data_IF_761231122489
#
_entry.id   IF_761231122489
#
_cell.length_a   1.000
_cell.length_b   1.000
_cell.length_c   1.000
_cell.angle_alpha   90.00
_cell.angle_beta   90.00
_cell.angle_gamma   90.00
#
_symmetry.space_group_name_H-M   'P 1'
#
loop_
_entity.id
_entity.type
_entity.pdbx_description
1 polymer ?
#
# COMPACT_ATOMS: atom_id res chain seq x y z
N UNK A 1 9.55 22.07 -65.25
CA UNK A 1 9.44 21.16 -63.99
C UNK A 1 10.38 20.29 -64.43
N UNK A 2 11.27 19.95 -63.67
CA UNK A 2 12.58 18.91 -64.11
C UNK A 2 12.28 17.68 -63.68
N UNK A 3 12.30 16.70 -64.36
CA UNK A 3 11.64 15.26 -64.00
C UNK A 3 12.51 14.36 -63.00
N UNK A 4 13.92 15.06 -62.70
CA UNK A 4 14.54 14.67 -61.52
C UNK A 4 14.44 14.96 -60.22
N UNK A 5 13.43 16.27 -59.83
CA UNK A 5 13.23 16.34 -58.69
C UNK A 5 11.39 16.04 -58.22
N UNK A 6 11.14 15.60 -58.95
CA UNK A 6 9.58 14.43 -58.53
C UNK A 6 9.89 13.71 -57.50
N UNK A 7 10.99 12.61 -57.21
CA UNK A 7 11.02 11.92 -56.28
C UNK A 7 11.68 12.22 -55.07
N UNK A 8 12.35 13.62 -55.45
CA UNK A 8 12.84 13.83 -54.11
C UNK A 8 11.13 14.81 -53.64
N UNK A 9 10.61 15.04 -53.93
CA UNK A 9 9.34 15.85 -53.48
C UNK A 9 8.34 15.13 -53.15
N UNK A 10 8.53 13.64 -53.74
CA UNK A 10 7.63 12.32 -52.93
C UNK A 10 7.92 11.62 -51.66
N UNK A 11 9.14 11.92 -51.71
CA UNK A 11 10.02 11.33 -50.28
C UNK A 11 10.08 12.68 -49.55
N UNK A 12 9.81 13.67 -49.43
CA UNK A 12 9.65 14.70 -48.49
C UNK A 12 7.77 14.45 -48.12
N UNK A 13 7.38 13.97 -48.80
CA UNK A 13 5.92 13.78 -48.23
C UNK A 13 5.66 13.08 -47.22
N UNK A 14 6.52 11.81 -47.86
CA UNK A 14 6.77 10.52 -46.42
C UNK A 14 7.67 10.79 -45.32
N UNK A 15 8.14 11.75 -45.56
CA UNK A 15 8.82 12.45 -43.80
C UNK A 15 7.95 13.54 -43.24
N UNK A 16 6.77 14.01 -43.71
CA UNK A 16 5.60 15.03 -43.22
C UNK A 16 4.49 14.01 -42.74
N UNK A 17 4.58 12.57 -42.62
CA UNK A 17 3.49 11.91 -41.73
C UNK A 17 3.79 11.76 -40.66
N UNK A 18 3.98 12.99 -39.57
CA UNK A 18 4.39 12.91 -37.63
C UNK A 18 3.12 14.17 -37.99
N UNK A 19 2.73 13.99 -36.87
CA UNK A 19 1.67 13.14 -35.71
C UNK A 19 0.63 12.66 -35.46
N UNK A 20 -0.04 11.70 -36.16
CA UNK A 20 -1.38 11.38 -35.95
C UNK A 20 -1.80 11.25 -34.52
N UNK A 21 -0.95 11.26 -33.69
CA UNK A 21 -1.55 10.95 -32.54
C UNK A 21 -0.93 12.02 -31.56
N UNK A 22 -1.41 13.30 -31.61
CA UNK A 22 -1.27 14.12 -30.84
C UNK A 22 -2.56 14.48 -29.88
N UNK A 23 -2.76 13.90 -28.62
CA UNK A 23 -3.92 14.71 -28.34
C UNK A 23 -3.15 15.76 -27.72
N UNK A 24 -4.27 17.07 -27.34
CA UNK A 24 -3.90 18.46 -27.01
C UNK A 24 -4.50 18.47 -25.77
N UNK A 25 -3.75 18.88 -24.72
CA UNK A 25 -4.06 18.90 -23.20
C UNK A 25 -5.46 19.90 -22.67
N UNK A 26 -5.81 20.64 -23.86
CA UNK A 26 -7.09 20.93 -24.01
C UNK A 26 -8.42 20.02 -23.77
N UNK A 27 -8.01 18.68 -24.49
CA UNK A 27 -8.81 17.52 -24.99
C UNK A 27 -9.36 16.97 -23.84
N UNK A 28 -8.14 16.79 -22.77
CA UNK A 28 -8.23 15.96 -21.81
C UNK A 28 -8.52 16.56 -20.42
N UNK A 29 -8.24 15.50 -19.62
CA UNK A 29 -8.62 16.31 -18.11
C UNK A 29 -7.56 15.28 -17.01
N UNK A 30 -6.72 15.26 -16.43
CA UNK A 30 -5.94 14.46 -15.62
C UNK A 30 -6.83 14.25 -14.36
N UNK A 31 -6.63 12.90 -14.02
CA UNK A 31 -7.00 12.32 -12.89
C UNK A 31 -6.58 11.79 -11.68
N UNK A 32 -5.86 12.79 -11.20
CA UNK A 32 -4.69 12.16 -9.89
C UNK A 32 -5.50 10.96 -9.06
N UNK A 33 -7.14 10.84 -8.48
CA UNK A 33 -7.65 10.07 -7.89
C UNK A 33 -8.39 9.47 -8.50
N UNK A 34 -8.97 7.98 -8.54
CA UNK A 34 -9.84 7.48 -8.74
C UNK A 34 -10.36 6.01 -7.94
N UNK A 35 -11.11 5.49 -7.60
CA UNK A 35 -11.97 5.13 -7.01
C UNK A 35 -12.66 3.77 -7.28
N UNK A 36 -12.75 2.44 -7.11
CA UNK A 36 -13.36 1.91 -7.94
C UNK A 36 -13.99 0.57 -7.29
N UNK A 37 -15.62 0.38 -7.62
CA UNK A 37 -16.33 -0.55 -6.49
C UNK A 37 -17.16 -1.34 -7.51
N UNK A 38 -17.55 -2.45 -7.13
CA UNK A 38 -18.91 -3.43 -7.42
C UNK A 38 -19.92 -2.50 -8.17
N UNK A 39 -20.51 -2.59 -9.57
CA UNK A 39 -21.80 -1.74 -9.79
C UNK A 39 -22.64 -2.96 -9.23
N UNK A 40 -23.51 -2.17 -9.72
CA UNK A 40 -25.24 -2.72 -9.25
C UNK A 40 -25.58 -4.08 -9.67
N UNK A 41 -25.15 -4.54 -11.10
CA UNK A 41 -24.82 -5.93 -11.46
C UNK A 41 -23.97 -6.44 -11.12
N UNK A 42 -24.29 -8.22 -11.05
CA UNK A 42 -23.14 -8.90 -11.28
C UNK A 42 -21.86 -8.77 -12.13
N UNK A 43 -20.79 -8.46 -11.99
CA UNK A 43 -19.95 -8.16 -12.90
C UNK A 43 -19.71 -6.79 -13.96
N UNK A 44 -20.37 -5.50 -13.28
CA UNK A 44 -20.29 -4.51 -13.54
C UNK A 44 -18.99 -3.55 -12.26
N UNK A 45 -18.39 -2.90 -13.04
CA UNK A 45 -17.67 -1.82 -12.17
C UNK A 45 -18.25 -0.46 -12.34
N UNK A 46 -18.27 -0.04 -11.14
CA UNK A 46 -18.48 1.45 -11.02
C UNK A 46 -17.11 2.08 -10.43
N UNK A 47 -16.87 3.36 -11.24
CA UNK A 47 -16.02 4.16 -11.15
C UNK A 47 -16.04 5.50 -10.74
N UNK A 48 -15.46 5.94 -9.73
CA UNK A 48 -15.50 7.34 -9.33
C UNK A 48 -14.25 8.31 -9.65
N UNK A 49 -14.35 9.25 -10.20
CA UNK A 49 -12.95 10.58 -10.54
C UNK A 49 -12.95 11.50 -9.50
N UNK A 50 -12.11 11.89 -9.28
CA UNK A 50 -11.92 13.84 -9.01
C UNK A 50 -10.77 14.10 -9.45
N UNK A 51 -10.52 15.46 -9.82
CA UNK A 51 -9.73 15.89 -10.66
C UNK A 51 -10.07 17.58 -10.56
N UNK A 52 -9.04 18.05 -10.62
CA UNK A 52 -8.96 19.78 -10.59
C UNK A 52 -9.56 20.53 -11.68
N UNK A 53 -10.36 21.68 -11.57
CA UNK A 53 -10.80 22.52 -12.78
C UNK A 53 -10.21 23.75 -12.16
N UNK A 54 -10.79 24.41 -12.90
CA UNK A 54 -9.71 25.88 -12.52
C UNK A 54 -10.87 26.83 -13.16
N UNK A 55 -11.33 27.87 -12.24
CA UNK A 55 -12.36 29.03 -12.48
C UNK A 55 -11.53 30.13 -11.65
N UNK A 56 -11.01 31.09 -12.92
CA UNK A 56 -10.41 32.30 -13.05
C UNK A 56 -9.50 32.51 -12.12
N UNK A 57 -9.48 32.56 -10.74
CA UNK A 57 -8.47 31.88 -10.03
C UNK A 57 -8.57 31.39 -8.81
N UNK A 58 -8.80 30.31 -8.69
CA UNK A 58 -9.29 29.04 -7.90
C UNK A 58 -9.75 27.66 -8.62
N UNK A 59 -8.61 26.61 -7.71
CA UNK A 59 -8.55 25.57 -8.09
C UNK A 59 -10.01 24.53 -7.33
N UNK A 60 -10.77 24.39 -8.21
CA UNK A 60 -11.85 23.51 -7.57
C UNK A 60 -11.46 22.05 -8.01
N UNK A 61 -12.43 21.29 -7.74
CA UNK A 61 -12.61 19.68 -8.00
C UNK A 61 -13.67 19.48 -8.60
N UNK A 62 -14.05 18.83 -9.35
CA UNK A 62 -15.13 18.21 -9.86
C UNK A 62 -15.09 16.47 -9.93
N UNK A 63 -16.20 16.30 -9.92
CA UNK A 63 -16.17 14.89 -9.51
C UNK A 63 -17.05 13.94 -10.83
N UNK A 64 -16.96 12.80 -11.46
CA UNK A 64 -17.67 12.06 -12.53
C UNK A 64 -17.67 10.58 -12.26
N UNK A 65 -18.84 10.24 -12.88
CA UNK A 65 -18.87 8.76 -12.12
C UNK A 65 -19.57 8.25 -13.46
N UNK A 66 -19.01 6.56 -13.19
CA UNK A 66 -19.94 5.75 -14.71
C UNK A 66 -19.47 4.37 -14.37
N UNK A 67 -20.60 3.89 -14.76
CA UNK A 67 -20.38 2.07 -14.47
C UNK A 67 -20.62 1.11 -15.20
N UNK A 68 -20.07 0.21 -15.71
CA UNK A 68 -20.01 -0.51 -16.80
C UNK A 68 -19.31 -1.76 -16.92
N UNK A 69 -19.25 -2.77 -18.04
CA UNK A 69 -18.94 -4.45 -17.76
C UNK A 69 -17.40 -4.51 -17.63
N UNK A 70 -16.40 -3.58 -17.89
CA UNK A 70 -15.24 -3.09 -17.19
C UNK A 70 -14.58 -1.61 -16.52
N UNK A 71 -13.70 -1.59 -15.98
CA UNK A 71 -13.32 -0.10 -15.68
C UNK A 71 -12.80 0.34 -16.94
N UNK A 72 -12.88 0.11 -18.09
CA UNK A 72 -12.29 0.84 -19.05
C UNK A 72 -13.94 1.87 -19.68
N UNK A 73 -14.37 0.57 -19.25
CA UNK A 73 -16.51 1.04 -19.76
C UNK A 73 -16.94 2.31 -19.34
N UNK A 74 -16.57 1.65 -17.75
CA UNK A 74 -16.90 2.61 -16.64
C UNK A 74 -16.34 3.96 -17.03
N UNK A 75 -15.00 4.07 -16.79
CA UNK A 75 -14.43 5.62 -17.59
C UNK A 75 -15.01 6.24 -18.92
N UNK A 76 -15.35 5.34 -19.88
CA UNK A 76 -16.00 6.26 -21.05
C UNK A 76 -17.47 6.59 -20.36
N UNK A 77 -18.01 5.86 -19.68
CA UNK A 77 -19.56 5.72 -19.13
C UNK A 77 -19.70 7.34 -18.38
N UNK A 78 -18.38 7.85 -17.32
CA UNK A 78 -17.80 8.69 -16.75
C UNK A 78 -17.69 9.92 -17.80
N UNK A 79 -16.76 9.67 -18.65
CA UNK A 79 -16.01 10.72 -19.35
C UNK A 79 -17.75 11.36 -20.24
N UNK A 80 -18.55 11.02 -20.75
CA UNK A 80 -19.78 11.01 -21.29
C UNK A 80 -20.51 12.30 -20.30
N UNK A 81 -20.13 12.59 -19.03
CA UNK A 81 -20.30 13.92 -17.60
C UNK A 81 -20.03 14.94 -17.99
N UNK A 82 -18.48 14.81 -18.90
CA UNK A 82 -17.04 15.67 -19.00
C UNK A 82 -17.35 16.65 -20.11
N UNK A 83 -16.59 17.50 -20.23
CA UNK A 83 -16.21 18.13 -21.52
C UNK A 83 -15.30 17.52 -22.38
N UNK A 84 -13.90 17.07 -21.56
CA UNK A 84 -12.88 16.39 -21.83
C UNK A 84 -12.59 15.19 -21.76
N UNK A 85 -11.93 14.28 -21.86
CA UNK A 85 -11.67 12.56 -21.81
C UNK A 85 -11.20 12.79 -20.56
N UNK A 86 -11.31 11.69 -19.89
CA UNK A 86 -10.94 11.61 -18.44
C UNK A 86 -9.61 10.66 -18.92
N UNK A 87 -8.30 11.16 -18.32
CA UNK A 87 -7.35 10.58 -18.78
C UNK A 87 -6.27 10.15 -17.99
N UNK A 88 -6.20 9.25 -17.00
CA UNK A 88 -5.72 8.35 -15.89
C UNK A 88 -3.95 8.11 -16.30
N UNK A 89 -3.58 8.71 -16.72
CA UNK A 89 -2.20 8.46 -17.43
C UNK A 89 -1.09 8.43 -15.87
N UNK A 90 -1.74 10.01 -15.15
CA UNK A 90 -1.15 10.81 -14.50
C UNK A 90 -1.71 10.18 -13.01
N UNK A 91 -2.69 8.99 -12.97
CA UNK A 91 -2.86 8.50 -11.70
C UNK A 91 -1.97 8.57 -10.31
N UNK A 92 -2.11 9.02 -9.26
CA UNK A 92 -1.93 9.40 -8.08
C UNK A 92 -2.29 8.00 -7.14
N UNK A 93 -3.62 7.95 -7.38
CA UNK A 93 -3.68 6.84 -6.20
C UNK A 93 -5.07 6.07 -6.71
N UNK A 94 -5.04 4.86 -6.79
CA UNK A 94 -6.28 4.10 -6.81
C UNK A 94 -6.82 3.65 -5.32
N UNK A 95 -8.36 4.25 -5.33
CA UNK A 95 -9.29 3.11 -3.95
C UNK A 95 -9.55 2.75 -4.92
N UNK A 96 -9.60 0.94 -4.11
CA UNK A 96 -10.35 -0.18 -4.04
C UNK A 96 -11.59 -0.78 -2.94
N UNK A 97 -12.77 -0.77 -3.20
CA UNK A 97 -13.87 -0.90 -2.03
C UNK A 97 -13.49 -2.79 -1.51
N UNK A 98 -13.07 -2.84 -0.18
CA UNK A 98 -13.28 -3.64 0.30
C UNK A 98 -13.88 -5.20 -0.34
N UNK A 99 -15.02 -4.67 -0.96
CA UNK A 99 -16.12 -5.77 -1.65
C UNK A 99 -15.72 -6.21 -2.99
N UNK A 100 -14.99 -5.32 -3.49
CA UNK A 100 -14.25 -5.77 -4.84
C UNK A 100 -13.05 -6.49 -4.85
N UNK A 101 -12.60 -5.81 -3.67
CA UNK A 101 -10.84 -6.35 -3.26
C UNK A 101 -11.20 -7.98 -3.00
N UNK A 102 -12.36 -8.87 -2.50
CA UNK A 102 -12.43 -9.61 -1.97
C UNK A 102 -12.56 -10.68 -3.10
N UNK A 103 -12.59 -10.29 -4.15
CA UNK A 103 -12.59 -11.05 -5.69
C UNK A 103 -11.12 -11.12 -6.06
N UNK A 104 -10.90 -12.04 -7.16
CA UNK A 104 -9.30 -11.52 -7.75
C UNK A 104 -9.32 -10.33 -7.93
N UNK A 105 -8.15 -9.43 -7.65
CA UNK A 105 -7.90 -8.10 -7.94
C UNK A 105 -6.98 -7.89 -9.17
N UNK A 106 -6.49 -9.04 -9.19
CA UNK A 106 -5.48 -8.84 -10.64
C UNK A 106 -5.97 -8.64 -12.11
N UNK A 107 -7.37 -8.79 -12.67
CA UNK A 107 -8.11 -8.41 -13.85
C UNK A 107 -7.78 -6.78 -13.66
N UNK A 108 -8.29 -6.40 -12.93
CA UNK A 108 -8.48 -5.08 -12.27
C UNK A 108 -7.41 -3.79 -12.52
N UNK A 109 -6.35 -4.32 -11.81
CA UNK A 109 -4.78 -3.80 -12.03
C UNK A 109 -4.15 -4.00 -13.71
N UNK A 110 -4.31 -5.25 -13.88
CA UNK A 110 -3.40 -5.15 -15.34
C UNK A 110 -3.89 -4.67 -16.50
N UNK A 111 -5.53 -4.17 -16.64
CA UNK A 111 -5.89 -3.05 -17.35
C UNK A 111 -4.91 -2.04 -17.08
N UNK A 112 -4.32 -1.38 -15.98
CA UNK A 112 -3.71 -0.36 -16.05
C UNK A 112 -2.44 -0.66 -16.47
N UNK A 113 -1.86 -1.73 -16.20
CA UNK A 113 -0.51 -1.72 -16.70
C UNK A 113 -0.36 -2.49 -18.27
N UNK A 114 -1.22 -2.64 -18.90
CA UNK A 114 -1.98 -2.73 -20.22
C UNK A 114 -1.68 -1.36 -21.20
N UNK A 115 -1.53 -0.46 -20.32
CA UNK A 115 -1.43 1.48 -21.31
C UNK A 115 -0.27 1.50 -20.74
N UNK A 116 0.69 1.64 -21.68
CA UNK A 116 1.95 2.10 -21.47
C UNK A 116 2.26 3.79 -20.77
N UNK A 117 1.34 4.27 -20.99
CA UNK A 117 1.47 5.47 -20.69
C UNK A 117 0.74 6.01 -19.13
N UNK A 118 0.60 4.63 -18.51
CA UNK A 118 -0.39 4.96 -17.27
C UNK A 118 1.18 4.60 -16.35
N UNK A 119 1.03 5.77 -15.59
CA UNK A 119 1.85 5.49 -14.21
C UNK A 119 1.62 4.34 -13.43
N UNK A 120 2.46 3.31 -13.00
CA UNK A 120 2.84 1.73 -12.54
C UNK A 120 3.21 2.63 -10.95
N UNK A 121 3.49 3.86 -10.64
CA UNK A 121 3.90 3.85 -9.84
C UNK A 121 2.73 4.83 -8.76
N UNK A 122 1.58 4.63 -9.33
CA UNK A 122 0.64 5.24 -8.32
C UNK A 122 0.40 4.10 -7.19
N UNK A 123 -0.40 4.87 -6.34
CA UNK A 123 -0.49 4.20 -4.78
C UNK A 123 -2.16 3.36 -4.91
N UNK A 124 -2.39 2.21 -4.52
CA UNK A 124 -3.41 1.75 -4.21
C UNK A 124 -3.66 1.59 -2.75
N UNK A 125 -4.76 1.62 -2.43
CA UNK A 125 -5.66 1.18 -1.02
C UNK A 125 -6.38 1.13 -0.74
N UNK A 126 -7.42 -0.49 0.03
CA UNK A 126 -8.68 -0.40 -0.08
C UNK A 126 -9.30 0.49 0.98
N UNK A 127 -10.58 0.48 0.65
CA UNK A 127 -11.43 0.97 1.25
C UNK A 127 -12.62 0.52 2.18
N UNK A 128 -13.12 0.80 3.34
CA UNK A 128 -14.03 0.06 3.64
C UNK A 128 -15.25 0.99 3.60
N UNK A 129 -16.36 0.40 3.46
CA UNK A 129 -17.88 0.75 3.25
C UNK A 129 -18.16 1.44 1.66
N UNK A 130 -19.19 2.39 1.72
CA UNK A 130 -19.05 3.16 1.01
C UNK A 130 -18.15 3.50 0.12
N UNK A 131 -18.08 3.57 -1.14
CA UNK A 131 -16.82 4.34 -2.08
C UNK A 131 -17.33 5.87 -1.78
N UNK A 132 -18.31 5.95 -2.39
CA UNK A 132 -18.95 7.71 -1.92
C UNK A 132 -18.62 8.51 -1.19
N UNK A 133 -18.50 7.22 0.13
CA UNK A 133 -17.92 8.72 1.53
C UNK A 133 -16.67 9.05 1.21
N UNK A 134 -16.05 8.35 0.57
CA UNK A 134 -14.03 8.82 0.47
C UNK A 134 -14.47 9.72 -0.87
N UNK A 135 -15.19 10.02 -1.50
CA UNK A 135 -15.48 11.54 -2.91
C UNK A 135 -16.08 12.56 -2.24
N UNK A 136 -16.99 12.40 -1.25
CA UNK A 136 -17.82 13.31 -0.42
C UNK A 136 -17.38 13.20 0.89
N UNK A 137 -16.33 13.79 1.37
CA UNK A 137 -15.87 14.23 2.72
C UNK A 137 -16.39 15.39 3.15
N UNK A 138 -16.65 15.24 4.52
CA UNK A 138 -16.91 16.59 4.82
C UNK A 138 -16.58 17.94 5.12
N UNK A 139 -16.71 19.31 5.21
CA UNK A 139 -15.69 20.04 4.63
C UNK A 139 -15.08 20.58 3.96
N UNK A 140 -14.14 21.50 3.98
CA UNK A 140 -12.88 22.14 3.26
C UNK A 140 -12.42 20.89 2.62
N UNK A 141 -12.22 19.74 3.05
CA UNK A 141 -11.62 18.36 2.19
C UNK A 141 -12.10 17.79 0.95
N UNK A 142 -13.53 18.42 1.58
CA UNK A 142 -13.99 17.81 -0.10
C UNK A 142 -13.46 18.53 -0.94
N UNK A 143 -13.32 19.57 -1.10
CA UNK A 143 -12.57 20.35 -2.14
C UNK A 143 -10.79 19.95 -2.30
N UNK A 144 -10.23 18.83 -1.35
CA UNK A 144 -9.18 18.63 -1.40
C UNK A 144 -8.65 17.41 -2.29
N UNK A 145 -10.16 16.33 -2.23
CA UNK A 145 -9.77 15.39 -2.38
C UNK A 145 -9.10 14.40 -3.42
N UNK A 146 -8.75 15.37 -4.18
CA UNK A 146 -7.38 14.92 -5.64
C UNK A 146 -6.35 14.76 -4.70
N UNK A 147 -5.78 15.74 -3.95
CA UNK A 147 -4.72 16.23 -3.01
C UNK A 147 -4.55 15.38 -1.47
N UNK A 148 -5.44 15.41 -1.18
CA UNK A 148 -5.73 14.85 0.00
C UNK A 148 -4.67 13.17 0.12
N UNK A 149 -5.51 12.22 -0.61
CA UNK A 149 -4.89 10.88 -0.87
C UNK A 149 -3.38 10.44 -0.95
N UNK A 150 -2.62 11.29 -1.98
CA UNK A 150 -1.48 11.14 -2.35
C UNK A 150 -0.48 11.85 -1.68
N UNK A 151 -1.30 12.96 -0.55
CA UNK A 151 -0.30 12.64 0.58
C UNK A 151 -0.60 12.16 1.99
N UNK A 152 -1.91 11.50 1.88
CA UNK A 152 -1.64 10.94 3.39
C UNK A 152 -1.19 9.52 2.63
N UNK A 153 -1.68 8.75 2.07
CA UNK A 153 -0.01 7.85 1.38
C UNK A 153 1.10 7.72 1.60
N UNK A 154 1.76 9.31 1.16
CA UNK A 154 2.99 9.25 1.19
C UNK A 154 3.35 9.85 2.68
N UNK A 155 2.54 10.10 3.62
CA UNK A 155 2.92 10.03 4.78
C UNK A 155 2.67 8.95 5.65
N UNK A 156 2.16 7.72 5.19
CA UNK A 156 1.71 6.53 5.27
C UNK A 156 2.83 5.75 5.25
N UNK A 157 3.80 6.17 4.35
CA UNK A 157 5.07 5.62 3.73
C UNK A 157 6.47 5.91 4.26
N UNK A 158 5.97 7.40 4.96
CA UNK A 158 7.18 7.80 5.78
C UNK A 158 6.86 7.34 7.28
N UNK A 159 6.22 6.95 8.05
CA UNK A 159 5.98 6.50 9.10
C UNK A 159 5.83 5.05 9.22
N UNK A 160 6.07 4.29 7.90
CA UNK A 160 6.10 2.73 8.08
C UNK A 160 4.19 2.00 7.75
N UNK A 161 3.64 2.93 7.98
CA UNK A 161 2.14 2.55 8.01
C UNK A 161 1.64 1.85 7.22
N UNK A 162 1.97 1.21 6.19
CA UNK A 162 2.17 0.95 4.71
C UNK A 162 3.29 -0.26 4.31
N UNK A 163 3.79 -1.13 3.76
CA UNK A 163 4.81 -1.78 3.51
C UNK A 163 5.02 -2.15 1.65
N UNK A 164 3.81 -2.17 1.42
CA UNK A 164 3.85 -2.19 -0.36
C UNK A 164 2.69 -0.93 -0.36
N UNK A 165 3.01 0.01 -1.03
CA UNK A 165 1.81 1.20 -1.69
C UNK A 165 1.69 1.37 -2.62
N UNK A 166 2.35 0.77 -4.18
CA UNK A 166 2.37 1.18 -5.06
C UNK A 166 2.00 -0.08 -5.79
N UNK A 167 1.04 0.63 -7.37
CA UNK A 167 0.78 -0.49 -8.09
C UNK A 167 1.60 -1.72 -8.83
N UNK A 168 2.66 -1.22 -9.04
CA UNK A 168 3.69 -2.07 -9.65
C UNK A 168 4.44 -3.38 -8.88
N UNK A 169 4.37 -2.69 -7.36
CA UNK A 169 4.39 -3.92 -6.40
C UNK A 169 3.53 -4.68 -6.13
N UNK A 170 2.23 -4.41 -5.87
CA UNK A 170 0.91 -4.88 -6.24
C UNK A 170 1.08 -5.94 -6.94
N UNK A 171 1.14 -5.87 -8.18
CA UNK A 171 1.06 -6.72 -9.15
C UNK A 171 2.62 -8.28 -9.32
N UNK A 172 3.41 -7.41 -8.99
CA UNK A 172 4.50 -8.52 -8.62
C UNK A 172 4.86 -9.15 -7.77
N UNK A 173 3.95 -8.98 -6.16
CA UNK A 173 3.63 -9.98 -5.68
C UNK A 173 2.18 -10.51 -5.67
N UNK A 174 1.32 -10.32 -6.74
CA UNK A 174 -0.26 -11.04 -7.05
C UNK A 174 0.31 -11.88 -7.79
N UNK A 175 1.71 -11.61 -8.34
CA UNK A 175 2.46 -12.93 -9.78
C UNK A 175 3.50 -13.62 -9.55
N UNK A 176 3.55 -13.16 -7.93
CA UNK A 176 4.76 -14.20 -7.08
C UNK A 176 3.92 -15.54 -6.39
N UNK A 177 4.32 -16.45 -6.27
CA UNK A 177 3.48 -17.66 -5.48
C UNK A 177 4.25 -17.71 -3.76
N UNK A 178 5.21 -17.23 -3.66
CA UNK A 178 5.89 -17.07 -2.59
C UNK A 178 6.02 -16.08 -1.36
N UNK A 179 5.18 -15.39 -1.96
CA UNK A 179 4.85 -13.78 -0.92
C UNK A 179 3.97 -13.34 -1.21
N UNK A 180 2.29 -13.29 -0.35
CA UNK A 180 1.25 -12.67 -0.40
C UNK A 180 1.73 -11.10 -0.13
N UNK A 181 0.75 -10.62 -1.26
CA UNK A 181 0.47 -9.29 -0.91
C UNK A 181 -0.29 -8.78 0.61
N UNK A 182 -0.13 -7.33 0.94
CA UNK A 182 -0.45 -6.38 1.34
C UNK A 182 -0.68 -5.02 1.41
N UNK A 183 -2.17 -4.00 1.34
CA UNK A 183 -2.52 -3.06 0.98
C UNK A 183 -2.44 -2.14 1.94
N UNK A 184 -2.37 -0.88 1.70
CA UNK A 184 -3.18 -0.08 3.02
C UNK A 184 -4.69 0.13 2.97
N UNK A 185 -5.18 0.44 4.18
CA UNK A 185 -6.60 0.00 4.52
C UNK A 185 -7.31 1.05 4.98
N UNK A 186 -7.78 1.97 4.09
CA UNK A 186 -8.86 2.89 4.67
C UNK A 186 -10.33 2.98 5.35
N UNK A 187 -10.73 4.01 6.65
CA UNK A 187 -12.19 3.55 7.31
C UNK A 187 -11.95 4.91 7.01
N UNK A 188 -13.61 5.31 7.32
CA UNK A 188 -14.31 6.90 7.71
C UNK A 188 -14.07 6.42 9.02
N UNK A 189 -13.77 7.99 9.81
CA UNK A 189 -13.55 7.64 11.32
C UNK A 189 -15.30 8.30 11.82
N UNK A 190 -14.91 8.76 12.79
CA UNK A 190 -16.55 8.73 14.12
C UNK A 190 -16.89 10.36 12.82
N UNK A 191 -16.13 10.93 12.79
CA UNK A 191 -16.33 12.56 12.34
C UNK A 191 -16.42 12.59 10.55
N UNK A 192 -16.54 11.31 10.15
CA UNK A 192 -16.87 11.20 8.59
C UNK A 192 -15.32 11.68 7.60
N UNK A 193 -14.40 11.27 8.41
CA UNK A 193 -13.10 11.79 7.91
C UNK A 193 -11.88 10.67 7.32
N UNK A 194 -12.01 10.23 5.83
CA UNK A 194 -11.30 9.09 5.63
C UNK A 194 -9.71 9.02 6.36
N UNK A 195 -9.77 7.68 6.63
CA UNK A 195 -8.40 7.66 7.58
C UNK A 195 -7.87 6.13 7.31
N UNK A 196 -5.93 5.92 7.39
CA UNK A 196 -5.67 4.63 7.76
C UNK A 196 -5.70 4.50 8.67
N UNK A 197 -6.57 3.03 9.03
CA UNK A 197 -6.69 2.26 9.58
C UNK A 197 -5.47 0.73 9.35
N UNK A 198 -5.14 0.78 8.64
CA UNK A 198 -3.80 -0.59 8.57
C UNK A 198 -3.46 -0.56 7.44
N UNK A 199 -3.33 -2.11 7.53
CA UNK A 199 -3.21 -3.18 6.31
C UNK A 199 -3.93 -3.87 5.88
N UNK A 200 -4.54 -4.30 4.29
CA UNK A 200 -5.02 -5.49 4.25
C UNK A 200 -4.63 -6.69 4.00
N UNK A 201 -4.72 -7.98 4.93
CA UNK A 201 -4.20 -9.03 4.23
C UNK A 201 -4.91 -9.62 2.82
N UNK A 202 -4.09 -10.04 1.73
CA UNK A 202 -4.00 -10.69 0.54
C UNK A 202 -3.87 -12.31 0.55
N UNK A 203 -5.06 -13.25 0.83
CA UNK A 203 -4.07 -14.73 0.10
C UNK A 203 -4.45 -15.01 -1.48
N UNK A 204 -3.75 -15.41 -2.27
CA UNK A 204 -3.72 -15.60 -3.78
C UNK A 204 -4.31 -14.64 -4.15
N UNK A 205 -4.34 -13.02 -3.99
CA UNK A 205 -4.62 -12.28 -4.91
C UNK A 205 -6.03 -11.57 -4.46
N UNK A 206 -6.78 -12.19 -3.31
CA UNK A 206 -7.79 -11.57 -2.73
C UNK A 206 -7.87 -11.26 -1.65
N UNK A 207 -8.36 -10.15 -1.00
CA UNK A 207 -8.32 -9.60 0.06
C UNK A 207 -9.49 -10.65 1.30
N UNK A 208 -8.66 -11.07 2.36
CA UNK A 208 -8.75 -11.94 3.23
C UNK A 208 -10.44 -11.83 4.00
N UNK A 209 -10.51 -10.36 4.42
CA UNK A 209 -11.24 -9.62 5.50
C UNK A 209 -10.64 -10.03 6.78
N UNK A 210 -9.44 -9.82 6.77
CA UNK A 210 -8.34 -9.71 7.61
C UNK A 210 -7.03 -8.54 7.70
N UNK A 211 -7.17 -7.72 8.61
CA UNK A 211 -6.16 -6.50 8.54
C UNK A 211 -5.31 -6.39 9.72
N UNK A 212 -4.28 -5.88 9.63
CA UNK A 212 -3.47 -5.60 10.35
C UNK A 212 -3.56 -3.71 10.93
N UNK A 213 -4.41 -3.92 12.12
CA UNK A 213 -4.64 -2.28 12.51
C UNK A 213 -3.33 -1.64 13.19
N UNK A 214 -3.26 0.15 12.58
CA UNK A 214 -2.35 0.69 13.76
C UNK A 214 -0.80 0.23 13.79
N UNK A 215 -0.43 0.42 14.77
CA UNK A 215 0.56 -0.32 15.01
C UNK A 215 0.69 -1.60 14.66
N UNK A 216 -0.04 -2.67 14.83
CA UNK A 216 0.18 -3.88 14.14
C UNK A 216 1.02 -3.64 12.24
N UNK A 217 0.42 -2.31 11.41
CA UNK A 217 0.87 -2.68 10.32
C UNK A 217 3.04 -1.76 10.51
N UNK A 218 3.18 -0.98 11.33
CA UNK A 218 3.91 -0.29 11.61
C UNK A 218 4.75 -1.43 11.54
N UNK A 219 4.83 -2.08 12.47
CA UNK A 219 5.34 -3.41 13.20
C UNK A 219 5.81 -4.67 12.15
N UNK A 220 4.75 -5.05 11.16
CA UNK A 220 4.55 -5.17 10.24
C UNK A 220 5.83 -4.85 9.21
N UNK A 221 5.96 -3.65 8.52
CA UNK A 221 6.94 -3.41 8.02
C UNK A 221 8.36 -3.34 8.89
N UNK A 222 8.38 -3.26 9.74
CA UNK A 222 9.95 -3.40 11.40
C UNK A 222 10.17 -4.90 10.92
N UNK A 223 8.92 -6.20 10.79
CA UNK A 223 9.23 -7.77 10.27
C UNK A 223 9.57 -7.72 9.13
N UNK A 224 8.88 -7.08 8.15
CA UNK A 224 9.64 -7.05 6.82
C UNK A 224 11.56 -6.32 6.34
N UNK A 225 11.74 -5.74 7.72
CA UNK A 225 12.73 -4.80 7.35
C UNK A 225 12.58 -3.92 6.32
N UNK A 226 11.83 -3.33 6.12
CA UNK A 226 11.14 -2.25 5.26
C UNK A 226 10.80 -0.81 6.39
N UNK A 227 11.67 -0.21 6.57
CA UNK A 227 11.30 1.15 7.23
C UNK A 227 11.27 2.33 6.59
N UNK A 228 9.97 2.67 6.95
CA UNK A 228 10.08 4.46 6.79
C UNK A 228 11.05 5.57 7.18
N UNK A 229 10.85 6.98 7.20
CA UNK A 229 11.87 7.80 7.88
C UNK A 229 11.71 7.56 9.54
N UNK A 230 10.71 7.61 9.97
CA UNK A 230 9.65 7.80 11.31
C UNK A 230 9.16 6.50 11.56
N UNK A 231 9.88 5.60 11.34
CA UNK A 231 9.35 4.54 12.10
C UNK A 231 8.74 4.15 13.52
N UNK A 232 8.28 5.27 14.09
CA UNK A 232 7.78 4.74 15.77
C UNK A 232 6.68 3.96 16.51
N UNK A 233 6.87 3.72 17.38
CA UNK A 233 5.93 2.62 18.18
C UNK A 233 6.01 3.07 19.80
N UNK A 234 5.06 3.03 20.32
CA UNK A 234 4.75 3.06 21.64
C UNK A 234 3.82 2.11 22.59
N UNK A 235 4.85 1.74 23.43
CA UNK A 235 4.08 0.58 24.53
C UNK A 235 4.30 1.17 25.84
N UNK A 236 3.09 0.83 26.86
CA UNK A 236 2.86 1.29 28.27
C UNK A 236 4.24 0.91 29.24
N UNK A 237 4.55 1.52 29.53
CA UNK A 237 5.52 0.87 30.98
C UNK A 237 5.06 0.99 31.53
N UNK A 238 5.57 -0.27 32.24
CA UNK A 238 4.79 -1.43 33.38
C UNK A 238 3.37 -0.78 34.02
N UNK A 239 3.22 -0.93 35.17
CA UNK A 239 1.89 -0.64 35.58
C UNK A 239 1.53 0.94 36.00
N UNK A 240 2.34 1.87 35.91
CA UNK A 240 2.14 3.10 35.54
C UNK A 240 1.13 4.06 34.64
N UNK A 241 0.98 2.72 33.50
CA UNK A 241 0.34 3.50 31.99
C UNK A 241 1.57 4.25 31.29
N UNK A 242 2.56 4.57 31.82
CA UNK A 242 3.17 6.07 31.46
C UNK A 242 3.96 5.06 29.49
N UNK A 243 3.56 6.54 28.89
CA UNK A 243 4.54 5.57 27.33
C UNK A 243 6.09 5.63 27.31
N UNK A 244 6.55 3.97 26.76
CA UNK A 244 7.87 4.81 26.10
C UNK A 244 7.50 4.42 24.56
N UNK A 245 8.34 5.37 24.11
CA UNK A 245 7.90 5.75 22.34
C UNK A 245 9.80 5.95 21.87
N UNK A 246 9.44 4.79 20.94
CA UNK A 246 10.77 5.13 20.25
C UNK A 246 10.37 5.18 18.68
N UNK A 247 11.91 5.49 17.90
CA UNK A 247 12.03 5.01 16.88
C UNK A 247 12.85 4.09 16.32
N UNK A 248 12.45 3.56 15.64
CA UNK A 248 13.15 1.94 15.04
C UNK A 248 13.93 2.65 14.06
N UNK A 249 15.72 2.35 14.35
CA UNK A 249 16.19 2.66 13.17
C UNK A 249 16.74 1.61 12.39
N UNK A 250 17.26 0.42 12.90
CA UNK A 250 17.38 -0.53 12.62
C UNK A 250 17.27 -1.56 12.47
N UNK A 251 16.74 -2.74 11.91
CA UNK A 251 16.60 -3.92 12.09
C UNK A 251 17.47 -4.68 11.13
N UNK A 252 17.76 -6.27 11.82
CA UNK A 252 18.53 -7.19 11.41
C UNK A 252 17.73 -8.15 11.45
N UNK A 253 16.79 -8.74 10.36
CA UNK A 253 15.76 -10.17 10.19
C UNK A 253 17.09 -11.25 9.83
N UNK A 254 16.76 -12.70 10.85
CA UNK A 254 17.13 -14.03 10.17
C UNK A 254 16.35 -15.03 10.49
N UNK A 255 15.85 -15.68 9.47
CA UNK A 255 15.00 -16.55 9.05
C UNK A 255 16.16 -18.07 8.82
N UNK A 256 16.05 -18.83 10.25
CA UNK A 256 15.85 -20.23 9.58
C UNK A 256 14.58 -21.07 9.88
N UNK A 257 14.84 -22.53 8.91
CA UNK A 257 13.97 -23.10 8.55
C UNK A 257 14.79 -24.49 8.58
N UNK A 258 13.81 -25.16 9.49
CA UNK A 258 14.11 -26.97 9.40
C UNK A 258 12.80 -27.27 9.15
N UNK A 259 12.43 -28.66 8.24
CA UNK A 259 11.43 -28.65 7.97
C UNK A 259 9.96 -28.04 8.60
N UNK A 260 8.93 -28.43 8.89
CA UNK A 260 7.93 -27.00 9.56
C UNK A 260 7.78 -26.26 10.58
N UNK A 261 9.17 -26.39 11.29
CA UNK A 261 9.32 -25.32 12.40
C UNK A 261 10.79 -24.11 11.82
N UNK A 262 9.89 -22.95 12.12
CA UNK A 262 10.39 -21.52 11.32
C UNK A 262 10.98 -20.79 13.07
N UNK A 263 12.19 -19.98 12.65
CA UNK A 263 12.77 -19.54 14.05
C UNK A 263 12.76 -18.47 12.76
N UNK A 264 12.41 -17.29 13.64
CA UNK A 264 12.74 -15.57 13.20
C UNK A 264 13.14 -15.12 14.36
N UNK A 265 14.21 -14.53 13.72
CA UNK A 265 15.05 -13.77 15.02
C UNK A 265 15.49 -12.06 14.92
N UNK A 266 15.38 -11.60 15.63
CA UNK A 266 15.15 -10.13 15.17
C UNK A 266 16.41 -9.51 15.92
N UNK A 267 17.20 -8.53 15.27
CA UNK A 267 18.00 -7.39 16.13
C UNK A 267 17.69 -6.05 15.80
N UNK A 268 17.13 -5.39 16.93
CA UNK A 268 16.12 -3.74 16.82
C UNK A 268 17.32 -2.77 17.42
N UNK A 269 17.61 -2.15 16.54
CA UNK A 269 18.51 -0.70 16.87
C UNK A 269 17.28 -0.15 17.36
N UNK A 270 17.24 0.98 18.42
CA UNK A 270 16.28 1.95 18.61
C UNK A 270 16.60 2.98 19.22
N UNK A 271 16.11 4.30 19.29
CA UNK A 271 16.15 5.58 19.70
C UNK A 271 15.13 5.61 20.80
N UNK A 272 15.19 5.74 21.81
CA UNK A 272 14.25 6.43 22.61
C UNK A 272 13.87 7.92 22.07
N UNK A 273 12.77 7.91 22.18
CA UNK A 273 11.78 9.34 22.14
C UNK A 273 11.46 9.79 23.12
N UNK A 274 10.64 9.32 24.02
CA UNK A 274 9.70 9.36 25.07
C UNK A 274 10.07 8.30 25.98
N UNK A 275 10.13 8.91 27.40
CA UNK A 275 10.36 7.29 28.49
C UNK A 275 9.97 8.21 29.92
N UNK A 276 9.32 7.30 30.86
CA UNK A 276 8.82 8.02 31.92
C UNK A 276 9.67 8.69 33.09
N UNK A 277 11.31 7.49 32.89
CA UNK A 277 12.14 7.81 34.20
C UNK A 277 13.50 8.62 33.13
N UNK A 278 13.90 9.38 33.83
CA UNK A 278 14.89 10.60 33.28
C UNK A 278 16.01 9.51 33.75
N UNK A 279 16.44 7.88 33.70
CA UNK A 279 17.54 7.41 33.60
C UNK A 279 18.15 5.99 33.03
N UNK A 280 17.66 6.18 31.66
CA UNK A 280 18.31 5.55 30.74
C UNK A 280 19.84 5.78 30.17
N UNK A 281 20.62 6.61 31.39
CA UNK A 281 21.81 6.86 31.08
C UNK A 281 22.62 5.73 31.76
N UNK A 282 21.65 4.92 33.03
CA UNK A 282 22.36 4.29 33.85
C UNK A 282 22.03 2.72 32.92
N UNK A 283 23.24 1.83 32.80
CA UNK A 283 23.16 0.49 32.22
C UNK A 283 22.12 -0.35 33.17
N UNK A 284 21.79 -0.13 34.34
CA UNK A 284 20.64 -0.99 34.52
C UNK A 284 19.14 -0.83 33.87
N UNK A 285 19.14 0.52 34.56
CA UNK A 285 17.65 1.09 33.71
C UNK A 285 17.37 1.15 32.34
N UNK A 286 18.45 1.03 31.56
CA UNK A 286 18.35 0.84 30.23
C UNK A 286 18.88 -0.71 29.51
N UNK A 287 19.16 -2.01 30.65
CA UNK A 287 18.77 -3.07 30.51
C UNK A 287 17.91 -3.34 30.51
N UNK A 288 17.09 -2.90 31.80
CA UNK A 288 15.54 -3.48 31.62
C UNK A 288 14.15 -2.74 30.47
N UNK A 289 15.10 -1.47 30.48
CA UNK A 289 13.64 -0.73 29.35
C UNK A 289 14.12 -1.86 27.72
N UNK A 290 15.76 -2.38 27.54
CA UNK A 290 15.87 -3.54 26.49
C UNK A 290 14.86 -4.56 26.55
N UNK A 291 14.80 -5.39 27.46
CA UNK A 291 14.37 -6.61 27.93
C UNK A 291 12.99 -6.65 27.74
N UNK A 292 12.13 -5.28 28.74
CA UNK A 292 10.93 -4.99 28.27
C UNK A 292 10.27 -5.11 26.95
N UNK A 293 10.98 -3.92 26.04
CA UNK A 293 10.62 -3.60 24.50
C UNK A 293 10.83 -5.05 23.41
N UNK A 294 12.08 -5.87 23.97
CA UNK A 294 12.30 -7.38 23.53
C UNK A 294 11.10 -8.34 23.52
N UNK A 295 10.50 -7.75 25.01
CA UNK A 295 9.21 -8.68 25.25
C UNK A 295 7.90 -8.28 24.76
N UNK A 296 7.51 -7.05 24.61
CA UNK A 296 6.35 -5.88 23.58
C UNK A 296 6.58 -6.44 22.17
N UNK A 297 7.55 -6.28 21.58
CA UNK A 297 7.90 -6.42 20.42
C UNK A 297 7.64 -8.19 19.82
N UNK A 298 7.97 -8.94 20.65
CA UNK A 298 8.13 -10.24 20.55
C UNK A 298 7.05 -10.46 20.93
N UNK A 299 6.05 -10.07 22.00
CA UNK A 299 4.33 -10.38 22.15
C UNK A 299 3.48 -9.91 20.30
N UNK A 300 3.60 -8.60 20.33
CA UNK A 300 3.12 -7.94 19.08
C UNK A 300 3.23 -8.97 17.70
N UNK A 301 4.72 -9.57 17.21
CA UNK A 301 4.82 -10.26 16.28
C UNK A 301 3.96 -11.83 16.31
N UNK A 302 4.59 -12.06 17.78
CA UNK A 302 3.50 -13.60 17.57
C UNK A 302 2.04 -12.88 17.02
N UNK A 303 1.40 -12.06 17.30
CA UNK A 303 -0.02 -11.48 17.51
C UNK A 303 -0.28 -11.64 15.94
N UNK A 304 0.73 -10.61 15.62
CA UNK A 304 1.18 -10.45 13.91
C UNK A 304 1.06 -11.91 12.94
N UNK A 305 1.87 -12.99 13.13
CA UNK A 305 2.17 -13.93 13.02
C UNK A 305 0.81 -14.61 13.13
N UNK A 306 0.27 -15.13 14.17
CA UNK A 306 -1.18 -15.44 14.42
C UNK A 306 -2.30 -15.03 13.22
N UNK A 307 -2.43 -13.68 13.03
CA UNK A 307 -3.19 -13.10 12.53
C UNK A 307 -2.71 -13.52 11.15
N UNK A 308 -1.70 -13.23 10.36
CA UNK A 308 -1.19 -13.72 9.32
C UNK A 308 -1.81 -14.89 8.94
N UNK A 309 -1.53 -16.26 9.94
CA UNK A 309 -1.72 -18.00 9.37
C UNK A 309 -2.97 -17.74 8.95
N UNK A 310 -4.22 -17.00 10.33
CA UNK A 310 -5.15 -17.18 10.02
C UNK A 310 -5.75 -16.92 8.71
N UNK A 311 -5.24 -15.41 8.38
CA UNK A 311 -6.12 -15.34 7.24
C UNK A 311 -5.05 -16.34 5.86
N UNK A 312 -4.14 -16.88 6.15
CA UNK A 312 -3.17 -17.79 5.14
C UNK A 312 -2.47 -16.91 3.94
N UNK A 313 -2.05 -15.58 4.87
CA UNK A 313 -1.31 -14.74 4.14
C UNK A 313 0.03 -14.68 4.42
N UNK A 314 1.43 -14.89 3.66
CA UNK A 314 2.26 -15.13 3.62
C UNK A 314 2.98 -13.73 3.27
N UNK A 315 2.65 -12.59 4.04
CA UNK A 315 3.35 -11.19 3.76
C UNK A 315 4.65 -10.96 4.29
N UNK A 316 4.76 -11.85 5.19
CA UNK A 316 6.54 -11.93 5.86
C UNK A 316 7.36 -12.48 4.99
N UNK A 317 7.03 -13.36 3.96
CA UNK A 317 7.89 -13.43 2.89
C UNK A 317 9.19 -14.68 3.44
N UNK A 318 8.36 -15.93 4.41
CA UNK A 318 8.41 -16.83 4.79
C UNK A 318 8.77 -18.09 3.46
N UNK A 319 7.86 -18.29 2.50
CA UNK A 319 7.78 -18.92 1.44
C UNK A 319 8.92 -18.11 0.42
N UNK A 320 9.07 -17.33 0.18
CA UNK A 320 10.52 -17.15 -0.35
C UNK A 320 11.79 -17.64 -0.16
N UNK A 321 11.69 -18.23 1.43
CA UNK A 321 13.10 -18.34 1.56
C UNK A 321 12.78 -20.34 1.58
N UNK A 322 11.37 -20.65 1.56
CA UNK A 322 11.36 -21.73 1.47
C UNK A 322 11.53 -22.19 0.11
N UNK A 323 10.67 -21.78 -0.90
CA UNK A 323 10.68 -21.79 -2.44
C UNK A 323 12.44 -21.74 -2.84
N UNK A 324 13.14 -20.79 -2.53
CA UNK A 324 14.83 -20.97 -2.61
C UNK A 324 15.61 -21.96 -2.24
N UNK A 325 15.61 -22.50 -1.09
CA UNK A 325 16.63 -23.61 0.15
C UNK A 325 15.43 -24.75 0.47
N UNK A 326 14.02 -24.99 0.39
CA UNK A 326 14.04 -25.79 1.05
C UNK A 326 12.99 -26.33 0.12
N UNK A 327 12.90 -27.13 -1.12
CA UNK A 327 12.05 -27.19 -2.12
C UNK A 327 11.59 -28.68 -2.09
N UNK A 328 11.49 -29.35 -0.63
CA UNK A 328 10.84 -30.39 -0.33
C UNK A 328 9.71 -30.38 0.30
N UNK A 329 9.73 -28.62 1.17
CA UNK A 329 8.54 -28.21 1.78
C UNK A 329 7.46 -27.63 1.17
N UNK A 330 8.47 -26.92 0.07
CA UNK A 330 7.29 -26.06 -1.22
C UNK A 330 6.63 -27.00 -1.71
N UNK A 331 7.00 -28.15 -2.02
CA UNK A 331 6.18 -29.08 -2.51
C UNK A 331 5.40 -29.72 -2.05
N UNK A 332 4.95 -29.68 -0.68
CA UNK A 332 3.75 -30.49 -0.44
C UNK A 332 2.62 -30.02 -0.70
N UNK A 333 2.17 -28.95 -1.47
CA UNK A 333 0.77 -28.60 -1.76
C UNK A 333 0.56 -27.57 -1.91
N UNK A 334 -0.26 -26.84 -1.30
CA UNK A 334 -0.68 -25.17 -1.26
C UNK A 334 0.10 -24.72 -0.22
N UNK A 335 0.77 -23.51 -0.62
CA UNK A 335 1.88 -22.42 0.39
C UNK A 335 0.89 -22.20 1.44
N UNK A 336 -0.15 -21.43 0.71
CA UNK A 336 -0.83 -20.52 2.09
C UNK A 336 -1.74 -21.72 3.15
N UNK A 337 -2.07 -23.09 2.65
CA UNK A 337 -2.36 -23.82 3.38
C UNK A 337 -0.94 -24.28 4.68
N UNK A 338 -0.15 -24.51 3.62
CA UNK A 338 1.09 -24.76 4.09
C UNK A 338 2.06 -23.59 5.21
N UNK A 339 1.65 -22.35 4.88
CA UNK A 339 1.85 -21.53 5.72
C UNK A 339 1.39 -21.09 7.42
N UNK A 340 0.09 -21.38 7.11
CA UNK A 340 -0.59 -21.77 8.00
C UNK A 340 -0.65 -22.33 9.48
N UNK A 341 0.00 -23.27 8.80
CA UNK A 341 0.03 -24.69 9.60
C UNK A 341 1.75 -24.57 10.31
N UNK A 342 2.87 -23.63 9.48
CA UNK A 342 4.17 -23.67 10.14
C UNK A 342 3.95 -23.25 11.36
N UNK A 343 5.14 -23.74 12.54
CA UNK A 343 5.54 -23.51 13.75
C UNK A 343 6.40 -22.72 14.00
N UNK A 344 6.00 -21.45 13.90
CA UNK A 344 7.20 -20.56 13.92
C UNK A 344 7.70 -19.63 15.16
N UNK A 345 8.56 -19.50 15.69
CA UNK A 345 9.15 -19.01 16.71
C UNK A 345 9.69 -17.99 16.75
N UNK A 346 9.78 -16.96 17.10
CA UNK A 346 9.96 -15.02 17.48
C UNK A 346 11.10 -15.24 18.53
N UNK A 347 12.55 -14.57 17.74
CA UNK A 347 13.08 -14.24 19.60
C UNK A 347 13.78 -12.38 19.04
N UNK A 348 13.19 -12.03 19.68
CA UNK A 348 13.84 -10.40 19.75
C UNK A 348 14.76 -10.09 20.84
N UNK A 349 15.60 -9.09 20.49
CA UNK A 349 16.66 -8.49 20.87
C UNK A 349 16.70 -7.06 20.27
N UNK A 350 16.37 -6.10 21.54
CA UNK A 350 16.25 -4.41 21.20
C UNK A 350 17.91 -4.19 21.76
N UNK A 351 18.13 -3.26 21.34
CA UNK A 351 19.30 -2.63 20.90
C UNK A 351 19.25 -0.90 21.14
N UNK A 352 19.36 -0.29 22.28
CA UNK A 352 19.01 0.92 22.75
C UNK A 352 20.40 1.76 22.23
N UNK A 353 20.22 2.59 20.85
CA UNK A 353 21.37 3.13 20.16
C UNK A 353 21.64 4.82 20.81
N UNK A 354 20.32 5.57 21.52
CA UNK A 354 20.08 6.77 21.51
C UNK A 354 19.47 6.96 22.45
N UNK A 355 19.33 7.44 23.85
CA UNK A 355 18.40 7.51 24.23
C UNK A 355 18.42 9.31 24.74
N UNK A 356 17.50 9.81 24.28
CA UNK A 356 17.40 11.30 23.64
C UNK A 356 17.78 12.57 25.13
N UNK A 357 18.76 12.41 25.59
CA UNK A 357 19.53 13.05 26.28
C UNK A 357 20.93 13.23 26.79
N UNK A 358 21.15 13.51 25.57
CA UNK A 358 22.92 14.04 25.65
C UNK A 358 23.73 12.46 24.63
N UNK A 359 23.62 12.15 23.52
CA UNK A 359 24.70 11.39 22.96
C UNK A 359 25.21 11.51 21.64
#
# INVERSE_FOLDING_TARGET
>A
MNKRMLPVLLFGLFLLGGCWDEAQYKDITIVPVMGLTNGDKVGEVKAIFSFPTFDEDTITYAQSEGTGISTRAAREAAAHHTMEALDVSHLEVLLISSEMAKKDLYPELDMFLRTPRNRITSYIAIVEGDMKQYFDPPGDLKSEVANYYPELLRTAELYTYMTVGTMENAVKLMLEDSMDLSLPYLIIDDSGIPTLDGIALFSNKKFTGQILRKQDAVLTGVMQSKLGKYTRVSFEWKEKKSPITIQVIKVRRKLKISNEQVKMSFDIDVSVEEFPINDLYKKQSRKEAEKFLSTEFKKSFEKIIATTQEAKSDILGVGRKVHAFHTELWKKGDWQETYSTLSIEVDVKVNMKRTSILD
#
